data_IF_671753294392
#
_entry.id   IF_671753294392
#
_cell.length_a   1.000
_cell.length_b   1.000
_cell.length_c   1.000
_cell.angle_alpha   90.00
_cell.angle_beta   90.00
_cell.angle_gamma   90.00
#
_symmetry.space_group_name_H-M   'P 1'
#
loop_
_entity.id
_entity.type
_entity.pdbx_description
1 polymer ?
#
# COMPACT_ATOMS: atom_id res chain seq x y z
N UNK A 1 -3.97 39.04 45.58
CA UNK A 1 -4.31 37.61 45.82
C UNK A 1 -3.37 37.18 47.14
N UNK A 2 -3.64 35.99 47.13
CA UNK A 2 -2.55 35.40 48.78
C UNK A 2 -1.56 35.14 48.08
N UNK A 3 -0.80 35.94 49.10
CA UNK A 3 0.89 35.93 48.91
C UNK A 3 1.28 37.04 48.35
N UNK A 4 0.58 38.23 48.08
CA UNK A 4 0.79 39.50 47.68
C UNK A 4 1.23 40.77 48.56
N UNK A 5 2.14 40.93 48.52
CA UNK A 5 2.36 42.35 49.66
C UNK A 5 1.46 43.31 49.20
N UNK A 6 0.72 44.04 50.29
CA UNK A 6 -0.48 44.90 50.64
C UNK A 6 0.57 46.11 50.24
N UNK A 7 0.19 47.18 49.18
CA UNK A 7 0.61 48.00 48.82
C UNK A 7 -0.25 49.23 49.63
N UNK A 8 -0.10 50.14 50.48
CA UNK A 8 -0.83 51.46 51.18
C UNK A 8 -1.11 52.44 50.63
N UNK A 9 -2.40 52.54 50.51
CA UNK A 9 -3.35 53.54 49.52
C UNK A 9 -2.91 54.76 50.18
N UNK A 10 -2.30 55.20 51.53
CA UNK A 10 -2.02 55.90 52.10
C UNK A 10 -3.15 56.68 53.42
N UNK A 11 -3.32 57.28 53.58
CA UNK A 11 -4.53 58.07 55.06
C UNK A 11 -3.92 59.50 55.36
N UNK A 12 -4.90 60.11 56.20
CA UNK A 12 -4.27 61.10 56.50
C UNK A 12 -5.26 61.13 57.96
N UNK A 13 -4.84 62.50 58.79
CA UNK A 13 -5.39 62.57 60.65
C UNK A 13 -5.26 64.39 60.59
N UNK A 14 -6.57 64.68 60.90
CA UNK A 14 -7.20 66.11 61.08
C UNK A 14 -7.25 66.13 62.52
N UNK A 15 -6.76 66.81 63.48
CA UNK A 15 -7.30 67.31 65.01
C UNK A 15 -8.14 68.28 64.66
N UNK A 16 -9.13 68.97 64.81
CA UNK A 16 -9.71 70.41 65.53
C UNK A 16 -8.69 71.62 66.12
N UNK A 17 -7.78 70.84 66.61
CA UNK A 17 -7.08 71.52 67.56
C UNK A 17 -5.62 71.78 67.00
N UNK A 18 -4.92 70.53 66.75
CA UNK A 18 -3.77 70.26 66.76
C UNK A 18 -3.42 70.61 64.81
N UNK A 19 -4.96 70.13 63.74
CA UNK A 19 -4.80 70.86 62.80
C UNK A 19 -4.24 68.92 61.91
N UNK A 20 -3.26 69.25 60.85
CA UNK A 20 -3.16 67.69 60.41
C UNK A 20 -1.73 67.33 61.13
N UNK A 21 -2.34 65.81 61.59
CA UNK A 21 -1.44 65.37 62.65
C UNK A 21 -0.98 63.70 61.91
N UNK A 22 -1.33 63.92 60.18
CA UNK A 22 -0.96 62.36 59.82
C UNK A 22 0.29 61.87 59.92
N UNK A 23 1.63 62.81 59.99
CA UNK A 23 2.55 62.29 60.74
C UNK A 23 3.17 61.94 61.56
N UNK A 24 2.03 61.69 62.94
CA UNK A 24 2.26 61.16 63.78
C UNK A 24 1.55 60.05 64.08
N UNK A 25 0.23 59.63 63.12
CA UNK A 25 -0.02 57.81 62.94
C UNK A 25 0.89 57.39 63.00
N UNK A 26 1.03 56.11 63.83
CA UNK A 26 1.45 55.00 64.05
C UNK A 26 0.57 54.20 63.29
N UNK A 27 1.07 53.30 61.91
CA UNK A 27 0.40 52.04 61.61
C UNK A 27 1.12 50.96 62.32
N UNK A 28 0.65 49.80 62.33
CA UNK A 28 0.79 48.58 62.71
C UNK A 28 -0.27 48.12 61.89
N UNK A 29 0.72 46.64 61.54
CA UNK A 29 -0.37 45.27 60.40
C UNK A 29 -0.19 43.99 61.26
N UNK A 30 -0.91 43.55 61.81
CA UNK A 30 -1.23 42.39 62.35
C UNK A 30 -2.83 41.51 62.12
N UNK A 31 -2.26 39.81 61.67
CA UNK A 31 -4.20 39.15 61.23
C UNK A 31 -4.41 39.83 60.00
N UNK A 32 -3.56 40.35 59.33
CA UNK A 32 -4.28 40.97 57.69
C UNK A 32 -5.40 42.02 58.20
N UNK A 33 -5.27 42.55 59.45
CA UNK A 33 -5.60 44.12 59.47
C UNK A 33 -4.23 45.40 59.72
N UNK A 34 -4.59 46.39 59.15
CA UNK A 34 -3.84 47.19 59.26
C UNK A 34 -4.67 48.47 60.59
N UNK A 35 -3.68 48.98 61.39
CA UNK A 35 -4.52 49.67 62.52
C UNK A 35 -4.15 50.97 62.94
N UNK A 36 -4.36 51.55 62.68
CA UNK A 36 -3.86 53.08 62.63
C UNK A 36 -4.20 53.94 63.95
N UNK A 37 -2.97 54.65 64.52
CA UNK A 37 -3.57 54.68 66.33
C UNK A 37 -2.56 56.17 66.07
N UNK A 38 -3.45 57.40 66.28
CA UNK A 38 -2.48 58.60 66.42
C UNK A 38 -3.26 59.21 67.33
N UNK A 39 -2.14 59.85 67.95
CA UNK A 39 -2.96 60.75 69.88
C UNK A 39 -2.13 62.46 69.40
N UNK A 40 -3.30 63.09 70.23
CA UNK A 40 -3.49 64.76 69.66
C UNK A 40 -2.71 65.40 70.96
N UNK A 41 -2.17 66.59 70.57
CA UNK A 41 -1.40 67.36 71.66
C UNK A 41 -1.98 67.27 73.28
N UNK A 42 -3.48 66.87 73.77
CA UNK A 42 -3.48 66.80 74.66
C UNK A 42 -4.01 65.47 75.82
N UNK A 43 -3.52 64.27 74.79
CA UNK A 43 -3.31 62.86 74.83
C UNK A 43 -5.00 62.22 74.99
N UNK A 44 -5.73 62.65 73.40
CA UNK A 44 -6.90 61.66 72.97
C UNK A 44 -6.31 60.84 71.90
N UNK A 45 -6.81 59.38 72.15
CA UNK A 45 -6.12 58.49 71.05
C UNK A 45 -7.36 58.48 70.07
N UNK A 46 -7.12 58.50 68.53
CA UNK A 46 -7.81 57.72 67.33
C UNK A 46 -7.38 56.15 67.03
N UNK A 47 -7.80 55.49 66.54
CA UNK A 47 -8.13 54.40 66.10
C UNK A 47 -9.18 53.99 65.26
N UNK A 48 -8.80 53.80 63.82
CA UNK A 48 -9.37 53.11 62.63
C UNK A 48 -7.98 51.70 62.25
N UNK A 49 -9.16 51.23 61.75
CA UNK A 49 -8.50 49.92 61.23
C UNK A 49 -8.71 49.66 59.76
N UNK A 50 -7.96 48.99 59.16
CA UNK A 50 -8.39 48.57 57.45
C UNK A 50 -8.05 46.88 57.82
N UNK A 51 -9.09 46.30 57.06
CA UNK A 51 -8.83 44.70 56.90
C UNK A 51 -8.30 44.07 55.93
N UNK A 52 -7.19 44.02 55.71
CA UNK A 52 -6.70 43.27 54.34
C UNK A 52 -7.17 42.17 53.92
N UNK A 53 -8.49 42.09 52.59
CA UNK A 53 -8.72 40.82 51.95
C UNK A 53 -7.92 40.49 51.12
N UNK A 54 -7.71 39.01 50.84
CA UNK A 54 -6.73 38.47 49.90
C UNK A 54 -8.26 37.68 49.14
N UNK A 55 -8.23 37.47 47.83
CA UNK A 55 -8.73 36.67 47.39
C UNK A 55 -8.26 36.04 45.66
N UNK A 56 -8.29 34.74 46.01
CA UNK A 56 -7.77 34.15 45.23
C UNK A 56 -9.24 34.64 43.75
N UNK A 57 -8.48 34.93 42.50
CA UNK A 57 -9.98 34.93 41.49
C UNK A 57 -9.30 34.16 40.02
N UNK A 58 -8.26 33.48 40.35
CA UNK A 58 -7.64 32.77 39.12
C UNK A 58 -8.67 30.88 39.27
N UNK A 59 -8.93 31.09 38.42
CA UNK A 59 -9.43 29.37 38.28
C UNK A 59 -8.34 27.93 38.02
N UNK A 60 -8.35 27.32 38.82
CA UNK A 60 -7.16 25.82 38.68
C UNK A 60 -7.65 25.67 36.94
N UNK A 61 -6.49 24.70 36.51
CA UNK A 61 -6.32 24.53 34.97
C UNK A 61 -6.04 23.07 35.33
N UNK A 62 -7.15 22.56 34.51
CA UNK A 62 -7.54 20.58 34.30
C UNK A 62 -6.23 20.54 32.72
N UNK A 63 -5.42 19.50 32.66
CA UNK A 63 -5.01 18.84 31.93
C UNK A 63 -5.27 17.71 31.29
N UNK A 64 -6.52 17.44 30.24
CA UNK A 64 -6.20 16.13 29.76
C UNK A 64 -4.80 15.07 29.49
N UNK A 65 -4.71 13.98 30.01
CA UNK A 65 -3.38 13.06 29.15
C UNK A 65 -4.43 12.21 27.46
N UNK A 66 -3.60 12.80 26.89
CA UNK A 66 -3.93 12.48 25.54
C UNK A 66 -5.06 13.26 25.11
N UNK A 67 -5.71 13.22 23.41
CA UNK A 67 -6.93 14.28 23.10
C UNK A 67 -8.08 14.42 23.66
N UNK A 68 -8.61 14.87 23.69
CA UNK A 68 -10.16 15.81 24.07
C UNK A 68 -10.90 15.04 23.29
N UNK A 69 -10.93 14.44 21.91
CA UNK A 69 -11.90 13.92 20.93
C UNK A 69 -10.80 12.50 20.57
N UNK A 70 -11.67 11.25 21.31
CA UNK A 70 -11.15 9.99 21.40
C UNK A 70 -12.40 9.04 20.23
N UNK A 71 -12.31 8.33 19.19
CA UNK A 71 -12.71 7.28 18.11
C UNK A 71 -12.43 6.01 18.82
N UNK A 72 -13.64 5.37 19.38
CA UNK A 72 -13.57 4.11 19.63
C UNK A 72 -14.29 3.40 19.03
N UNK A 73 -13.78 1.94 18.67
CA UNK A 73 -14.82 0.71 18.21
C UNK A 73 -16.05 0.74 19.04
N UNK A 74 -17.15 -0.01 18.40
CA UNK A 74 -18.06 -0.61 19.07
C UNK A 74 -17.50 -1.78 19.79
N UNK A 75 -18.03 -1.82 20.52
CA UNK A 75 -17.38 -3.09 21.83
C UNK A 75 -15.94 -2.99 22.14
N UNK A 76 -15.31 -1.85 22.05
CA UNK A 76 -14.23 -1.93 22.37
C UNK A 76 -14.39 -1.21 24.08
N UNK A 77 -13.56 -1.63 24.86
CA UNK A 77 -13.12 -1.57 25.91
C UNK A 77 -12.66 -0.02 26.38
N UNK A 78 -13.58 1.42 26.68
CA UNK A 78 -12.63 2.17 26.94
C UNK A 78 -12.08 2.38 28.51
N UNK A 79 -10.61 2.43 27.84
CA UNK A 79 -9.97 3.21 29.09
C UNK A 79 -9.54 4.92 29.80
N UNK A 80 -9.79 5.12 30.60
CA UNK A 80 -9.42 6.61 30.83
C UNK A 80 -8.14 6.48 30.64
N UNK A 81 -7.83 7.93 29.94
CA UNK A 81 -6.36 8.45 29.53
C UNK A 81 -6.16 8.83 30.82
N UNK A 82 -6.59 9.49 31.44
CA UNK A 82 -5.91 10.60 33.24
C UNK A 82 -6.20 11.70 32.76
N UNK A 83 -6.08 12.57 33.90
CA UNK A 83 -5.83 13.84 33.76
C UNK A 83 -4.58 14.65 35.01
N UNK A 84 -4.65 15.60 34.75
CA UNK A 84 -3.82 16.31 36.13
C UNK A 84 -4.78 18.19 36.23
N UNK A 85 -4.79 18.01 37.23
CA UNK A 85 -5.18 19.40 38.07
C UNK A 85 -4.32 20.51 38.70
N UNK A 86 -4.11 21.45 38.59
CA UNK A 86 -3.64 22.73 39.36
C UNK A 86 -3.96 23.68 39.30
N UNK A 87 -3.29 24.38 40.46
CA UNK A 87 -4.12 25.84 40.92
C UNK A 87 -2.63 26.73 41.39
N UNK A 88 -2.78 27.77 41.48
CA UNK A 88 -1.15 28.42 41.66
C UNK A 88 -1.10 29.15 43.21
N UNK A 89 -2.23 28.59 43.98
CA UNK A 89 -2.21 29.16 45.48
C UNK A 89 -2.77 27.45 46.35
N UNK A 90 -3.70 26.65 45.58
CA UNK A 90 -3.75 25.14 46.04
C UNK A 90 -3.13 24.48 45.79
N UNK A 91 -2.05 24.34 44.89
CA UNK A 91 -1.06 23.70 43.88
C UNK A 91 -2.00 22.54 43.22
N UNK A 92 -1.06 21.14 43.61
CA UNK A 92 -1.94 20.20 43.00
C UNK A 92 -3.41 19.86 43.44
N UNK A 93 -4.77 19.96 42.36
CA UNK A 93 -6.17 19.62 42.85
C UNK A 93 -6.30 18.21 42.04
N UNK A 94 -5.49 17.06 41.46
CA UNK A 94 -5.80 16.33 40.60
C UNK A 94 -6.79 15.34 41.27
N UNK A 95 -6.36 15.32 42.85
CA UNK A 95 -7.22 13.86 43.04
C UNK A 95 -8.58 14.53 43.76
N UNK A 96 -8.92 16.40 43.82
CA UNK A 96 -10.27 16.86 43.87
C UNK A 96 -11.20 17.00 42.59
N UNK A 97 -10.52 16.40 41.69
CA UNK A 97 -11.45 16.21 40.08
C UNK A 97 -12.50 15.15 40.37
N UNK A 98 -13.62 15.60 40.02
CA UNK A 98 -14.42 15.10 39.65
C UNK A 98 -15.35 14.55 38.51
N UNK A 99 -15.09 13.40 38.31
CA UNK A 99 -15.64 13.35 36.55
C UNK A 99 -16.91 12.56 36.30
N UNK A 100 -17.98 13.32 35.26
CA UNK A 100 -19.44 13.05 35.37
C UNK A 100 -19.11 12.37 33.68
N UNK A 101 -20.42 11.50 33.74
CA UNK A 101 -20.61 10.60 32.12
C UNK A 101 -20.06 9.44 32.18
N UNK A 102 -20.46 8.23 31.58
CA UNK A 102 -20.12 7.32 31.36
C UNK A 102 -19.95 7.08 29.67
N UNK A 103 -19.47 5.99 28.79
CA UNK A 103 -18.82 5.96 27.74
C UNK A 103 -19.71 3.80 27.95
N UNK A 104 -20.72 4.02 26.94
CA UNK A 104 -21.30 3.16 26.55
C UNK A 104 -20.83 2.17 25.23
N UNK A 105 -19.86 2.27 25.09
CA UNK A 105 -19.17 0.95 23.91
C UNK A 105 -20.12 0.37 22.98
N UNK A 106 -21.23 -0.39 23.83
CA UNK A 106 -21.80 -1.50 23.07
C UNK A 106 -23.08 -0.53 21.76
N UNK A 107 -23.52 1.01 22.22
CA UNK A 107 -23.55 1.86 21.12
C UNK A 107 -23.16 2.74 20.53
N UNK A 108 -23.53 3.25 19.68
CA UNK A 108 -23.12 4.22 18.94
C UNK A 108 -23.22 5.42 19.36
N UNK A 109 -22.77 6.16 19.26
CA UNK A 109 -22.53 8.18 19.76
C UNK A 109 -21.68 8.98 20.24
N UNK A 110 -21.82 10.00 20.24
CA UNK A 110 -20.47 10.76 21.38
C UNK A 110 -20.98 10.52 22.66
N UNK A 111 -20.35 10.37 23.69
CA UNK A 111 -20.41 10.14 24.66
C UNK A 111 -19.36 11.48 25.49
N UNK A 112 -19.80 11.79 26.28
CA UNK A 112 -19.47 13.44 26.57
C UNK A 112 -18.90 12.70 28.74
N UNK A 113 -17.27 13.14 28.37
CA UNK A 113 -17.09 12.87 30.19
C UNK A 113 -16.91 14.79 30.31
N UNK A 114 -16.67 14.90 31.57
CA UNK A 114 -16.99 15.75 32.27
C UNK A 114 -15.99 16.24 33.13
N UNK A 115 -14.81 17.04 33.07
CA UNK A 115 -13.93 16.94 34.62
C UNK A 115 -14.26 18.51 35.09
N UNK A 116 -14.54 18.08 36.59
CA UNK A 116 -14.59 19.43 37.00
C UNK A 116 -13.80 19.66 38.46
N UNK A 117 -12.97 20.65 38.68
CA UNK A 117 -12.74 21.17 40.15
C UNK A 117 -12.32 22.43 40.38
N UNK A 118 -12.79 22.63 41.48
CA UNK A 118 -12.69 23.56 42.10
C UNK A 118 -11.41 23.78 43.10
N UNK A 119 -10.87 25.23 43.35
CA UNK A 119 -10.13 25.51 43.98
C UNK A 119 -10.29 26.28 45.71
N UNK A 120 -9.74 26.29 46.75
CA UNK A 120 -10.52 26.91 48.34
C UNK A 120 -11.18 28.14 47.99
N UNK A 121 -10.99 29.00 46.91
CA UNK A 121 -11.65 30.19 46.84
C UNK A 121 -13.18 29.81 46.42
N UNK A 122 -13.40 28.88 45.35
CA UNK A 122 -15.19 28.00 44.60
C UNK A 122 -14.37 28.93 43.35
N UNK A 123 -13.11 28.81 42.71
CA UNK A 123 -13.24 29.15 41.13
C UNK A 123 -13.24 28.10 40.67
N UNK A 124 -13.96 27.49 39.60
CA UNK A 124 -14.25 26.57 39.15
C UNK A 124 -13.62 26.55 37.38
N UNK A 125 -12.96 25.16 37.58
CA UNK A 125 -12.39 24.86 35.62
C UNK A 125 -13.23 23.68 35.68
N UNK A 126 -14.03 23.72 34.07
CA UNK A 126 -14.68 22.65 33.69
C UNK A 126 -13.99 22.17 32.35
N UNK A 127 -13.65 21.21 31.61
CA UNK A 127 -13.06 20.38 30.90
C UNK A 127 -13.59 19.32 29.95
N UNK A 128 -13.76 18.82 28.84
CA UNK A 128 -14.94 17.66 28.28
C UNK A 128 -13.62 17.13 27.79
N UNK A 129 -14.31 15.67 27.71
CA UNK A 129 -13.52 14.48 26.99
C UNK A 129 -15.32 13.87 26.26
N UNK A 130 -14.65 14.04 24.74
CA UNK A 130 -15.92 13.35 23.73
C UNK A 130 -15.45 12.11 23.34
N UNK A 131 -15.72 10.90 23.42
CA UNK A 131 -15.46 9.52 23.28
C UNK A 131 -16.65 9.20 22.05
N UNK A 132 -15.89 9.48 20.60
CA UNK A 132 -17.41 8.76 19.32
C UNK A 132 -16.87 7.47 19.34
N UNK A 133 -18.07 6.56 19.81
CA UNK A 133 -18.17 5.19 19.36
C UNK A 133 -18.63 5.22 18.17
N UNK A 134 -17.89 4.24 17.38
CA UNK A 134 -18.64 4.11 15.86
C UNK A 134 -18.05 2.44 15.45
N UNK A 135 -18.37 2.50 14.14
CA UNK A 135 -18.04 1.19 13.32
C UNK A 135 -17.17 1.19 12.61
N UNK A 136 -16.06 0.53 12.90
CA UNK A 136 -14.62 0.55 11.98
C UNK A 136 -14.61 -0.75 10.69
N UNK A 137 -15.57 -1.86 11.42
CA UNK A 137 -15.52 -3.11 10.50
C UNK A 137 -16.19 -3.10 9.54
N UNK A 138 -15.56 -3.18 8.00
CA UNK A 138 -16.15 -3.39 6.60
C UNK A 138 -17.71 -4.90 6.77
N UNK A 139 -18.44 -4.59 5.72
CA UNK A 139 -19.20 -5.54 5.35
C UNK A 139 -18.42 -6.77 4.99
N UNK A 140 -19.02 -7.74 5.24
CA UNK A 140 -18.06 -9.25 4.63
C UNK A 140 -18.82 -9.76 3.36
N UNK A 141 -18.33 -9.92 2.35
CA UNK A 141 -19.25 -9.97 1.10
C UNK A 141 -18.45 -11.75 0.57
N UNK A 142 -19.66 -12.89 0.74
CA UNK A 142 -19.39 -13.88 0.28
C UNK A 142 -20.02 -14.12 -1.04
N UNK A 143 -18.82 -14.92 -1.65
CA UNK A 143 -19.45 -15.34 -2.85
C UNK A 143 -20.32 -16.89 -2.98
N UNK A 144 -21.12 -16.40 -3.98
CA UNK A 144 -22.09 -17.90 -4.02
C UNK A 144 -21.20 -18.85 -5.24
N UNK A 145 -21.30 -19.96 -4.77
CA UNK A 145 -19.98 -20.99 -5.42
C UNK A 145 -18.67 -20.02 -5.94
N UNK A 146 -17.60 -20.41 -7.06
CA UNK A 146 -16.70 -20.48 -7.15
C UNK A 146 -15.77 -18.88 -7.10
N UNK A 147 -15.42 -18.17 -6.99
CA UNK A 147 -14.98 -17.35 -7.01
C UNK A 147 -14.01 -16.92 -8.69
N UNK A 148 -13.60 -18.17 -9.31
CA UNK A 148 -13.52 -18.52 -10.81
C UNK A 148 -13.72 -19.32 -11.23
N UNK A 149 -14.13 -18.84 -12.70
CA UNK A 149 -15.20 -19.31 -13.70
C UNK A 149 -13.93 -19.51 -14.70
N UNK A 150 -14.32 -20.75 -15.78
CA UNK A 150 -14.13 -20.99 -16.75
C UNK A 150 -15.26 -21.29 -17.67
N UNK A 151 -15.22 -20.83 -19.04
CA UNK A 151 -16.65 -20.52 -19.75
C UNK A 151 -16.01 -20.36 -21.02
N UNK A 152 -16.61 -21.37 -21.79
CA UNK A 152 -15.92 -21.37 -23.45
C UNK A 152 -16.37 -20.38 -23.94
N UNK A 153 -16.04 -19.72 -25.01
CA UNK A 153 -16.28 -18.66 -26.07
C UNK A 153 -17.49 -19.16 -26.59
N UNK A 154 -18.48 -18.06 -26.68
CA UNK A 154 -19.76 -18.78 -27.12
C UNK A 154 -20.69 -18.64 -26.35
N UNK A 155 -20.61 -19.28 -24.95
CA UNK A 155 -21.19 -20.14 -24.29
C UNK A 155 -21.59 -18.72 -23.54
N UNK A 156 -22.79 -19.05 -22.68
CA UNK A 156 -23.90 -18.04 -21.75
C UNK A 156 -22.76 -18.51 -20.02
N UNK A 157 -22.74 -17.09 -19.93
CA UNK A 157 -22.53 -16.74 -18.85
C UNK A 157 -23.97 -16.16 -17.49
N UNK A 158 -24.16 -16.86 -16.84
CA UNK A 158 -24.84 -16.03 -15.64
C UNK A 158 -24.13 -16.23 -14.09
N UNK A 159 -23.86 -15.26 -13.86
CA UNK A 159 -23.67 -14.83 -12.67
C UNK A 159 -24.30 -15.41 -11.51
N UNK A 160 -23.68 -15.58 -10.45
CA UNK A 160 -24.50 -16.79 -9.56
C UNK A 160 -24.54 -15.96 -8.11
N UNK A 161 -24.16 -14.56 -8.47
CA UNK A 161 -24.06 -13.77 -6.94
C UNK A 161 -23.44 -14.13 -5.92
N UNK A 162 -23.35 -12.81 -4.77
CA UNK A 162 -22.86 -13.10 -3.88
C UNK A 162 -23.99 -12.44 -2.73
N UNK A 163 -23.50 -12.79 -1.77
CA UNK A 163 -24.37 -12.37 0.11
C UNK A 163 -23.45 -11.44 0.35
N UNK A 164 -23.85 -10.52 1.21
CA UNK A 164 -22.90 -9.37 2.18
C UNK A 164 -23.47 -9.29 3.58
N UNK A 165 -22.71 -9.11 4.45
CA UNK A 165 -23.65 -9.34 5.95
C UNK A 165 -22.58 -8.66 6.41
N UNK A 166 -23.18 -7.87 7.38
CA UNK A 166 -22.39 -7.03 8.26
C UNK A 166 -22.79 -6.99 10.23
N UNK A 167 -22.08 -7.21 10.88
CA UNK A 167 -21.81 -7.29 12.15
C UNK A 167 -23.19 -6.75 13.00
N UNK A 168 -23.64 -5.48 11.89
CA UNK A 168 -23.89 -4.20 13.35
C UNK A 168 -25.14 -3.77 11.77
N UNK A 169 -25.02 -3.67 10.89
CA UNK A 169 -26.00 -3.90 10.25
C UNK A 169 -26.76 -5.08 9.65
N UNK A 170 -26.84 -5.98 9.76
CA UNK A 170 -26.97 -7.17 9.42
C UNK A 170 -27.08 -7.42 8.09
N UNK A 171 -28.13 -8.06 7.17
CA UNK A 171 -27.76 -8.02 5.84
C UNK A 171 -27.51 -7.22 4.86
N UNK A 172 -26.90 -7.15 4.14
CA UNK A 172 -26.46 -5.74 2.86
C UNK A 172 -26.39 -6.14 2.01
N UNK A 173 -27.08 -7.78 1.51
CA UNK A 173 -27.41 -8.06 0.12
C UNK A 173 -27.57 -7.15 -1.13
N UNK A 174 -28.96 -6.68 -0.77
CA UNK A 174 -29.98 -5.86 -1.54
C UNK A 174 -29.34 -4.40 -1.37
N UNK A 175 -28.16 -3.81 -0.54
CA UNK A 175 -27.39 -2.74 -0.77
C UNK A 175 -26.42 -2.92 -1.61
N UNK A 176 -25.51 -4.33 -1.91
CA UNK A 176 -24.79 -4.39 -2.75
C UNK A 176 -24.75 -4.03 -4.22
N UNK A 177 -23.79 -3.23 -5.09
CA UNK A 177 -23.38 -2.89 -6.16
C UNK A 177 -22.68 -4.02 -7.10
N UNK A 178 -23.42 -3.90 -7.87
CA UNK A 178 -22.44 -5.57 -9.03
C UNK A 178 -22.36 -4.60 -10.40
N UNK A 179 -20.84 -4.54 -10.84
CA UNK A 179 -20.33 -4.37 -11.90
C UNK A 179 -20.25 -5.75 -12.97
N UNK A 180 -20.57 -6.05 -13.38
CA UNK A 180 -20.35 -6.93 -14.70
C UNK A 180 -19.77 -6.73 -15.97
N UNK A 181 -18.57 -7.14 -16.33
CA UNK A 181 -17.52 -6.97 -17.80
C UNK A 181 -17.65 -7.80 -18.66
N UNK A 182 -18.66 -9.04 -18.11
CA UNK A 182 -18.22 -10.84 -18.83
C UNK A 182 -18.36 -10.44 -20.66
N UNK A 183 -17.70 -10.26 -21.62
CA UNK A 183 -18.30 -10.90 -22.80
C UNK A 183 -17.59 -11.80 -23.30
N UNK A 184 -18.49 -13.25 -23.51
CA UNK A 184 -18.34 -14.40 -23.45
C UNK A 184 -18.30 -14.84 -25.29
N UNK A 185 -18.56 -13.27 -26.00
CA UNK A 185 -18.02 -13.58 -27.21
C UNK A 185 -17.03 -13.60 -27.66
N UNK A 186 -15.67 -13.54 -26.74
CA UNK A 186 -14.22 -12.52 -26.92
C UNK A 186 -13.77 -13.47 -26.14
N UNK A 187 -11.97 -14.23 -26.09
CA UNK A 187 -11.47 -14.96 -25.28
C UNK A 187 -10.90 -13.70 -24.41
N UNK A 188 -10.62 -13.88 -23.03
CA UNK A 188 -10.23 -12.73 -22.74
C UNK A 188 -10.63 -13.68 -20.79
N UNK A 189 -9.62 -12.52 -20.06
CA UNK A 189 -10.40 -12.97 -18.78
C UNK A 189 -11.12 -10.89 -18.38
N UNK A 190 -12.29 -11.98 -17.45
CA UNK A 190 -13.37 -10.84 -17.17
C UNK A 190 -13.50 -10.74 -15.57
N UNK A 191 -14.18 -9.92 -15.23
CA UNK A 191 -14.48 -9.96 -13.73
C UNK A 191 -16.19 -9.39 -13.52
N UNK A 192 -16.44 -9.96 -12.53
CA UNK A 192 -17.83 -9.16 -11.82
C UNK A 192 -17.16 -9.01 -10.63
N UNK A 193 -17.43 -7.59 -10.31
CA UNK A 193 -16.97 -6.62 -8.51
C UNK A 193 -18.37 -6.41 -8.17
N UNK A 194 -18.05 -7.13 -7.06
CA UNK A 194 -19.51 -7.25 -6.07
C UNK A 194 -18.48 -5.99 -4.99
N UNK A 195 -19.49 -4.61 -4.56
CA UNK A 195 -18.91 -3.44 -3.47
C UNK A 195 -19.94 -3.25 -2.71
N UNK A 196 -20.04 -2.92 -1.49
CA UNK A 196 -21.36 -2.83 -0.51
C UNK A 196 -20.66 -1.65 1.08
N UNK A 197 -20.94 -0.99 0.95
CA UNK A 197 -20.79 -0.04 2.27
C UNK A 197 -22.20 0.33 3.49
N UNK A 198 -21.70 0.10 4.62
CA UNK A 198 -22.56 -0.20 5.38
C UNK A 198 -23.15 1.45 6.03
N UNK A 199 -23.69 1.66 6.65
CA UNK A 199 -24.43 2.49 7.44
C UNK A 199 -23.24 3.85 8.07
N UNK A 200 -21.89 2.93 8.43
CA UNK A 200 -20.77 3.56 8.94
C UNK A 200 -20.20 4.54 8.19
N UNK A 201 -19.77 3.70 6.72
CA UNK A 201 -18.78 4.33 5.88
C UNK A 201 -17.89 3.60 5.18
N UNK A 202 -17.76 2.18 6.12
CA UNK A 202 -16.57 1.57 5.76
C UNK A 202 -17.24 0.46 4.36
N UNK A 203 -16.33 0.12 3.21
CA UNK A 203 -16.11 -0.15 2.38
C UNK A 203 -16.06 -1.86 2.01
N UNK A 204 -16.89 -2.97 1.69
CA UNK A 204 -15.93 -4.08 0.88
C UNK A 204 -16.26 -4.09 0.16
N UNK A 205 -14.94 -5.14 -0.82
CA UNK A 205 -15.12 -5.23 -2.17
C UNK A 205 -14.86 -6.94 -2.44
N UNK A 206 -15.08 -7.49 -3.26
CA UNK A 206 -15.01 -8.78 -4.26
C UNK A 206 -15.72 -8.83 -5.32
N UNK A 207 -14.32 -9.69 -5.97
CA UNK A 207 -14.60 -10.02 -7.10
C UNK A 207 -14.26 -11.90 -7.90
N UNK A 208 -15.06 -12.21 -8.44
CA UNK A 208 -15.44 -13.23 -9.45
C UNK A 208 -14.74 -12.85 -10.36
N UNK A 209 -13.50 -13.54 -11.12
CA UNK A 209 -12.88 -14.12 -12.37
C UNK A 209 -13.34 -14.73 -13.15
N UNK A 210 -14.02 -14.65 -14.46
CA UNK A 210 -14.33 -15.64 -15.07
C UNK A 210 -13.26 -15.41 -16.34
N UNK A 211 -12.77 -16.66 -17.19
CA UNK A 211 -11.67 -17.06 -17.97
C UNK A 211 -13.14 -17.22 -18.72
N UNK A 212 -12.94 -16.78 -20.30
CA UNK A 212 -13.20 -16.82 -21.40
C UNK A 212 -12.66 -17.65 -21.99
N UNK A 213 -12.42 -19.32 -22.60
CA UNK A 213 -11.42 -19.94 -23.42
C UNK A 213 -11.67 -20.31 -24.85
N UNK A 214 -11.05 -20.74 -25.58
CA UNK A 214 -11.58 -21.26 -27.14
C UNK A 214 -11.14 -22.45 -26.86
N UNK A 215 -9.58 -23.47 -26.01
CA UNK A 215 -9.88 -24.68 -26.78
C UNK A 215 -8.30 -24.22 -25.99
N UNK A 216 -8.65 -25.49 -24.74
CA UNK A 216 -7.24 -25.65 -23.59
C UNK A 216 -6.15 -26.28 -25.04
N UNK A 217 -5.15 -25.62 -25.03
CA UNK A 217 -4.26 -26.40 -26.00
C UNK A 217 -4.04 -27.37 -25.87
N UNK A 218 -4.39 -28.77 -26.23
CA UNK A 218 -3.74 -30.18 -26.22
C UNK A 218 -2.42 -30.35 -27.09
N UNK A 219 -1.33 -29.45 -26.56
CA UNK A 219 -0.40 -29.15 -27.62
C UNK A 219 0.68 -30.58 -26.87
N UNK A 220 0.96 -31.37 -27.78
CA UNK A 220 1.88 -32.67 -27.56
C UNK A 220 3.20 -31.74 -27.81
N UNK A 221 4.19 -32.11 -27.02
CA UNK A 221 5.59 -31.96 -26.92
C UNK A 221 6.42 -32.50 -27.75
N UNK A 222 7.18 -31.86 -28.72
CA UNK A 222 8.06 -33.09 -29.40
C UNK A 222 9.41 -32.77 -28.96
N UNK A 223 10.16 -33.76 -28.91
CA UNK A 223 11.34 -34.43 -28.41
C UNK A 223 12.27 -34.02 -29.79
N UNK A 224 12.79 -32.36 -29.62
CA UNK A 224 13.37 -32.31 -30.97
C UNK A 224 15.13 -33.23 -30.57
N UNK A 225 15.63 -34.09 -29.87
CA UNK A 225 16.76 -34.66 -30.02
C UNK A 225 17.52 -33.86 -28.89
N UNK A 226 18.93 -34.70 -28.94
CA UNK A 226 20.25 -34.04 -28.48
C UNK A 226 20.76 -32.63 -29.08
N UNK A 227 21.38 -31.90 -28.50
CA UNK A 227 21.89 -31.09 -28.89
C UNK A 227 21.49 -29.89 -29.24
N UNK A 228 20.44 -29.82 -28.68
CA UNK A 228 19.64 -28.70 -29.33
C UNK A 228 19.41 -27.63 -28.34
N UNK A 229 19.46 -26.31 -29.41
CA UNK A 229 19.67 -24.93 -28.29
C UNK A 229 18.57 -24.27 -28.75
N UNK A 230 17.48 -23.44 -27.62
CA UNK A 230 16.92 -22.40 -28.32
C UNK A 230 17.67 -21.21 -27.27
N UNK A 231 18.09 -20.37 -28.22
CA UNK A 231 18.64 -18.73 -27.70
C UNK A 231 17.61 -18.05 -27.63
N UNK A 232 17.29 -17.62 -26.47
CA UNK A 232 16.05 -16.91 -26.62
C UNK A 232 16.20 -15.33 -25.76
N UNK A 233 15.67 -14.09 -26.24
CA UNK A 233 16.33 -12.69 -25.96
C UNK A 233 15.08 -12.26 -25.26
N UNK A 234 15.26 -12.08 -24.05
CA UNK A 234 14.16 -11.08 -23.35
C UNK A 234 14.53 -9.68 -23.50
N UNK A 235 13.11 -9.06 -22.75
CA UNK A 235 13.10 -7.57 -22.84
C UNK A 235 13.17 -6.41 -24.13
N UNK A 236 13.27 -7.17 -25.49
CA UNK A 236 13.53 -6.04 -26.69
C UNK A 236 12.17 -5.79 -27.15
N UNK A 237 12.23 -5.27 -28.51
CA UNK A 237 13.67 -5.38 -29.08
C UNK A 237 13.96 -3.87 -28.86
N UNK A 238 15.69 -3.26 -28.71
CA UNK A 238 16.08 -2.26 -28.34
C UNK A 238 17.15 -1.82 -29.41
N UNK A 239 17.69 -0.75 -29.62
CA UNK A 239 19.29 -0.87 -30.14
C UNK A 239 19.88 -1.46 -30.53
N UNK A 240 20.26 -2.34 -30.56
CA UNK A 240 21.31 -3.83 -30.29
C UNK A 240 20.33 -4.92 -30.96
N UNK A 241 19.30 -5.00 -31.14
CA UNK A 241 18.44 -5.83 -31.94
C UNK A 241 18.64 -5.85 -33.47
N UNK A 242 18.65 -5.32 -34.18
CA UNK A 242 19.74 -4.77 -35.13
C UNK A 242 21.17 -5.43 -35.56
N UNK A 243 21.79 -4.93 -34.59
CA UNK A 243 23.02 -5.77 -34.66
C UNK A 243 22.90 -7.49 -34.32
N UNK A 244 21.95 -8.03 -33.63
CA UNK A 244 21.54 -9.28 -32.99
C UNK A 244 20.95 -10.05 -34.67
N UNK A 245 20.06 -9.39 -35.05
CA UNK A 245 19.61 -9.93 -36.29
C UNK A 245 20.59 -10.28 -37.40
N UNK A 246 21.07 -9.19 -37.86
CA UNK A 246 22.50 -9.42 -38.64
C UNK A 246 23.56 -10.24 -38.34
N UNK A 247 23.71 -11.38 -36.92
CA UNK A 247 24.69 -11.87 -36.68
C UNK A 247 24.16 -13.04 -36.79
N UNK A 248 22.77 -13.02 -36.91
CA UNK A 248 21.67 -14.18 -36.84
C UNK A 248 22.02 -14.99 -37.97
N UNK A 249 21.55 -13.43 -38.98
CA UNK A 249 21.39 -13.76 -40.27
C UNK A 249 22.38 -14.62 -40.82
N UNK A 250 23.95 -14.17 -40.68
CA UNK A 250 25.19 -14.16 -41.02
C UNK A 250 25.33 -16.04 -40.78
N UNK A 251 24.73 -16.30 -40.00
CA UNK A 251 25.03 -18.20 -39.80
C UNK A 251 23.71 -19.00 -39.67
N UNK A 252 22.65 -18.48 -40.38
CA UNK A 252 21.30 -18.72 -40.92
C UNK A 252 20.70 -19.83 -39.94
N UNK A 253 20.85 -19.40 -38.18
CA UNK A 253 20.42 -19.05 -37.02
C UNK A 253 19.19 -18.67 -36.91
N UNK A 254 18.09 -19.09 -36.16
CA UNK A 254 16.74 -18.43 -35.86
C UNK A 254 16.71 -18.83 -34.58
N UNK A 255 16.09 -17.96 -33.73
CA UNK A 255 16.09 -17.71 -32.68
C UNK A 255 14.53 -17.74 -31.96
N UNK A 256 14.26 -17.26 -30.40
CA UNK A 256 13.20 -16.25 -30.19
C UNK A 256 13.38 -15.28 -29.60
N UNK A 257 12.45 -14.36 -29.83
CA UNK A 257 12.25 -12.78 -29.03
C UNK A 257 11.05 -12.97 -28.20
N UNK A 258 11.27 -12.63 -26.90
CA UNK A 258 10.39 -12.15 -25.69
C UNK A 258 10.09 -10.90 -25.40
N UNK A 259 9.64 -10.57 -26.26
CA UNK A 259 9.36 -8.88 -26.63
C UNK A 259 8.83 -8.34 -25.69
N UNK A 260 9.13 -6.83 -24.96
CA UNK A 260 8.10 -5.99 -24.97
C UNK A 260 7.92 -4.26 -25.77
N UNK A 261 7.18 -3.76 -25.05
CA UNK A 261 6.91 -2.46 -25.79
C UNK A 261 7.96 -0.84 -24.75
N UNK A 262 8.83 -1.82 -24.23
CA UNK A 262 9.43 -1.05 -22.76
C UNK A 262 10.28 0.74 -23.79
N UNK A 263 10.45 -0.16 -25.14
CA UNK A 263 11.40 0.78 -26.46
C UNK A 263 10.53 1.04 -27.06
N UNK A 264 9.06 2.00 -27.32
CA UNK A 264 8.72 2.18 -28.87
C UNK A 264 9.34 2.46 -29.72
N UNK A 265 10.51 3.57 -30.20
CA UNK A 265 10.66 3.64 -31.07
C UNK A 265 11.05 2.17 -31.51
N UNK A 266 11.44 1.42 -31.21
CA UNK A 266 12.34 0.31 -31.63
C UNK A 266 10.79 -1.13 -31.80
N UNK A 267 9.91 -0.20 -32.10
CA UNK A 267 8.95 -1.34 -31.99
C UNK A 267 8.69 -2.54 -33.51
N UNK A 268 9.37 -1.66 -34.70
CA UNK A 268 9.63 -2.29 -35.95
C UNK A 268 10.18 -3.28 -36.06
N UNK A 269 11.16 -3.53 -34.87
CA UNK A 269 12.20 -4.62 -35.31
C UNK A 269 11.28 -5.62 -34.96
N UNK A 270 10.08 -5.77 -33.91
CA UNK A 270 9.09 -7.26 -34.03
C UNK A 270 8.54 -7.70 -35.06
N UNK A 271 8.57 -6.92 -36.23
CA UNK A 271 8.08 -7.33 -37.65
C UNK A 271 9.18 -7.41 -38.59
N UNK A 272 10.63 -6.76 -38.42
CA UNK A 272 11.86 -7.76 -38.78
C UNK A 272 12.37 -9.00 -38.35
N UNK A 273 11.82 -9.15 -37.14
CA UNK A 273 12.27 -10.17 -36.14
C UNK A 273 11.34 -11.08 -37.01
N UNK A 274 9.97 -11.12 -37.17
CA UNK A 274 9.49 -12.63 -37.61
C UNK A 274 9.44 -12.57 -38.77
N UNK A 275 9.86 -11.47 -39.68
CA UNK A 275 9.79 -11.47 -41.42
C UNK A 275 11.26 -12.90 -41.66
N UNK A 276 12.33 -12.43 -40.89
CA UNK A 276 13.33 -12.98 -40.80
C UNK A 276 13.70 -14.90 -40.35
N UNK A 277 12.62 -14.88 -39.82
CA UNK A 277 11.87 -15.98 -39.68
C UNK A 277 12.27 -16.56 -38.15
N UNK A 278 12.80 -15.43 -37.15
CA UNK A 278 12.56 -16.01 -35.81
C UNK A 278 11.07 -15.82 -35.34
N UNK A 279 11.17 -16.39 -34.23
CA UNK A 279 10.12 -16.71 -33.14
C UNK A 279 9.67 -15.33 -32.31
N UNK A 280 8.72 -14.59 -32.30
CA UNK A 280 8.17 -13.63 -31.28
C UNK A 280 6.97 -14.10 -30.93
N UNK A 281 7.59 -13.79 -29.33
CA UNK A 281 6.78 -14.18 -28.31
C UNK A 281 6.73 -13.18 -27.47
N UNK A 282 5.62 -13.47 -25.75
CA UNK A 282 5.62 -12.10 -24.98
C UNK A 282 6.16 -12.08 -24.05
N UNK A 283 6.72 -11.16 -23.63
CA UNK A 283 6.98 -10.77 -22.33
C UNK A 283 6.49 -9.49 -21.76
N UNK A 284 5.35 -9.34 -21.85
CA UNK A 284 4.76 -8.36 -21.76
C UNK A 284 4.72 -6.72 -22.08
N UNK A 285 3.52 -6.06 -22.18
CA UNK A 285 3.50 -5.20 -22.51
C UNK A 285 4.68 -3.65 -22.10
N UNK A 286 4.45 -3.45 -20.35
CA UNK A 286 4.99 -2.43 -19.75
C UNK A 286 6.10 -2.93 -18.97
N UNK A 287 6.28 -4.53 -18.69
CA UNK A 287 7.86 -4.92 -17.93
C UNK A 287 7.54 -4.29 -16.43
N UNK A 288 6.78 -3.67 -15.82
CA UNK A 288 6.25 -2.95 -13.95
C UNK A 288 5.74 -4.25 -13.79
N UNK A 289 6.39 -4.60 -12.66
CA UNK A 289 6.25 -5.79 -11.54
C UNK A 289 5.25 -5.07 -10.77
N UNK A 290 4.82 -4.18 -10.17
CA UNK A 290 3.36 -3.56 -9.52
C UNK A 290 2.30 -3.50 -10.67
N UNK A 291 2.36 -3.11 -11.47
CA UNK A 291 1.18 -3.32 -12.71
C UNK A 291 1.00 -4.92 -12.84
N UNK A 292 1.89 -5.42 -13.67
CA UNK A 292 1.71 -6.94 -13.99
C UNK A 292 1.23 -7.84 -12.88
N UNK A 293 1.62 -7.52 -11.78
CA UNK A 293 1.58 -8.27 -10.59
C UNK A 293 0.90 -8.41 -9.69
N UNK A 294 -0.26 -7.37 -10.00
CA UNK A 294 -1.43 -6.51 -9.03
C UNK A 294 -2.30 -7.06 -9.19
N UNK A 295 -2.51 -8.11 -10.00
CA UNK A 295 -3.78 -9.32 -10.27
C UNK A 295 -3.71 -10.07 -11.41
N UNK A 296 -4.30 -11.30 -11.76
CA UNK A 296 -4.42 -11.80 -12.65
C UNK A 296 -4.92 -11.24 -13.93
N UNK A 297 -5.85 -10.44 -13.73
CA UNK A 297 -6.49 -9.30 -14.98
C UNK A 297 -5.65 -8.00 -15.35
N UNK A 298 -5.19 -7.90 -14.66
CA UNK A 298 -3.65 -6.85 -14.97
C UNK A 298 -2.67 -7.28 -16.06
N UNK A 299 -2.56 -8.69 -15.13
CA UNK A 299 -1.65 -9.31 -15.76
C UNK A 299 -2.23 -9.78 -17.49
N UNK A 300 -3.10 -10.14 -17.76
CA UNK A 300 -3.81 -10.68 -18.83
C UNK A 300 -3.78 -9.71 -19.91
N UNK A 301 -4.06 -8.36 -19.19
CA UNK A 301 -4.31 -7.17 -19.71
C UNK A 301 -3.17 -6.36 -20.68
N UNK A 302 -2.00 -6.33 -19.73
CA UNK A 302 -0.69 -6.16 -20.18
C UNK A 302 -0.44 -7.34 -21.36
N UNK A 303 -0.90 -8.59 -21.43
CA UNK A 303 0.15 -9.52 -22.21
C UNK A 303 -0.92 -9.31 -23.64
N UNK A 304 -2.50 -9.04 -23.37
CA UNK A 304 -3.29 -9.02 -24.51
C UNK A 304 -2.97 -7.57 -25.54
N UNK A 305 -2.10 -6.82 -24.38
CA UNK A 305 -1.49 -5.33 -25.29
C UNK A 305 -0.58 -5.25 -26.10
N UNK A 306 0.33 -6.25 -25.57
CA UNK A 306 1.45 -6.55 -26.15
C UNK A 306 1.55 -7.92 -27.19
N UNK A 307 -0.05 -8.79 -27.34
CA UNK A 307 -0.04 -9.20 -28.35
C UNK A 307 -0.76 -8.52 -29.35
N UNK A 308 -1.61 -7.91 -29.10
CA UNK A 308 -2.09 -6.76 -30.27
C UNK A 308 -0.77 -5.70 -30.75
N UNK A 309 -0.01 -5.44 -30.25
CA UNK A 309 1.33 -4.76 -30.64
C UNK A 309 2.10 -5.68 -31.80
N UNK A 310 2.31 -6.76 -31.17
CA UNK A 310 3.18 -8.05 -32.11
C UNK A 310 1.70 -8.56 -33.35
N UNK A 311 0.85 -8.57 -33.46
CA UNK A 311 -0.19 -8.64 -34.20
C UNK A 311 -0.01 -7.17 -35.17
N UNK A 312 -0.16 -6.31 -35.08
CA UNK A 312 -0.08 -5.12 -35.81
C UNK A 312 1.40 -5.65 -36.53
N UNK A 313 2.60 -5.90 -36.23
CA UNK A 313 3.45 -5.92 -36.88
C UNK A 313 4.05 -7.24 -37.67
N UNK A 314 3.25 -8.45 -37.47
CA UNK A 314 3.38 -9.24 -37.85
C UNK A 314 2.36 -10.24 -38.36
N UNK A 315 1.31 -9.50 -38.39
CA UNK A 315 -0.22 -10.09 -38.82
C UNK A 315 -0.24 -11.04 -37.78
N UNK A 316 0.26 -11.74 -36.83
CA UNK A 316 0.11 -13.11 -35.92
C UNK A 316 0.42 -12.71 -34.73
N UNK A 317 -0.48 -13.32 -33.83
CA UNK A 317 -0.62 -13.15 -32.39
C UNK A 317 0.20 -14.12 -31.83
N UNK A 318 1.27 -13.39 -30.95
CA UNK A 318 1.99 -14.86 -30.58
C UNK A 318 1.30 -15.69 -29.48
N UNK A 319 1.74 -17.06 -29.28
CA UNK A 319 1.10 -18.44 -28.58
C UNK A 319 1.85 -18.83 -27.35
N UNK A 320 3.11 -18.18 -27.19
CA UNK A 320 4.47 -18.46 -26.09
C UNK A 320 4.61 -16.80 -25.86
N UNK A 321 4.52 -17.33 -24.49
CA UNK A 321 4.87 -16.23 -23.51
C UNK A 321 5.99 -16.56 -22.55
N UNK A 322 6.93 -15.09 -21.46
CA UNK A 322 7.74 -15.92 -20.67
C UNK A 322 7.52 -14.76 -19.36
N UNK A 323 7.35 -14.74 -18.19
CA UNK A 323 6.81 -14.14 -17.04
C UNK A 323 8.12 -13.42 -16.63
N UNK A 324 8.16 -12.05 -16.67
CA UNK A 324 8.93 -11.23 -16.21
C UNK A 324 9.55 -11.67 -14.90
N UNK A 325 11.29 -12.12 -14.58
CA UNK A 325 11.79 -12.89 -13.69
C UNK A 325 11.58 -14.14 -13.89
N UNK A 326 10.79 -14.47 -15.14
CA UNK A 326 10.55 -16.41 -14.55
C UNK A 326 9.43 -16.49 -13.69
N UNK A 327 8.76 -17.80 -13.92
CA UNK A 327 7.45 -18.58 -13.10
C UNK A 327 8.32 -18.39 -11.73
N UNK A 328 9.93 -18.55 -11.34
CA UNK A 328 9.99 -18.59 -10.21
C UNK A 328 10.15 -17.49 -8.92
N UNK A 329 10.58 -16.32 -9.83
CA UNK A 329 9.95 -15.08 -9.32
C UNK A 329 9.55 -15.14 -7.90
N UNK A 330 10.02 -14.20 -7.08
CA UNK A 330 9.91 -13.93 -5.48
C UNK A 330 9.10 -12.25 -5.26
N UNK A 331 9.49 -11.66 -6.18
CA UNK A 331 8.71 -10.21 -6.44
C UNK A 331 7.19 -10.56 -6.52
N UNK A 332 6.68 -10.55 -7.11
CA UNK A 332 5.46 -11.13 -7.57
C UNK A 332 4.54 -10.72 -6.43
N UNK A 333 5.03 -11.73 -5.27
CA UNK A 333 4.45 -11.84 -4.27
C UNK A 333 3.91 -10.84 -3.06
N UNK A 334 4.69 -9.83 -3.07
CA UNK A 334 4.78 -8.48 -3.02
C UNK A 334 3.39 -7.31 -3.38
N UNK A 335 3.21 -8.17 -4.28
CA UNK A 335 2.10 -7.33 -5.47
C UNK A 335 0.80 -8.30 -5.01
N UNK A 336 0.84 -9.18 -5.15
CA UNK A 336 -0.51 -10.38 -4.81
C UNK A 336 -0.02 -11.55 -4.64
N UNK A 337 -0.21 -11.80 -3.11
CA UNK A 337 0.74 -13.37 -2.78
C UNK A 337 -0.30 -14.76 -3.92
N UNK A 338 0.74 -15.64 -3.76
CA UNK A 338 -0.18 -16.59 -4.71
C UNK A 338 0.02 -16.22 -6.03
N UNK A 339 -0.02 -15.18 -6.42
CA UNK A 339 -0.15 -14.93 -7.92
C UNK A 339 0.26 -16.15 -9.39
N UNK A 340 1.65 -16.24 -8.96
CA UNK A 340 2.20 -16.86 -10.12
C UNK A 340 1.79 -18.14 -10.26
N UNK A 341 1.35 -19.08 -8.63
CA UNK A 341 0.03 -20.27 -8.83
C UNK A 341 -0.68 -20.10 -9.60
N UNK A 342 -1.24 -18.83 -9.61
CA UNK A 342 -2.34 -18.90 -10.58
C UNK A 342 -2.29 -18.50 -12.08
N UNK A 343 -1.19 -17.24 -12.28
CA UNK A 343 -1.29 -16.82 -13.58
C UNK A 343 -0.29 -18.50 -14.48
N UNK A 344 0.50 -19.51 -13.58
CA UNK A 344 0.92 -20.93 -14.19
C UNK A 344 -0.14 -21.47 -14.69
N UNK A 345 -1.21 -21.40 -14.01
CA UNK A 345 -2.61 -22.38 -14.36
C UNK A 345 -3.30 -21.47 -15.53
N UNK A 346 -3.64 -20.81 -15.56
CA UNK A 346 -4.30 -19.74 -16.06
C UNK A 346 -3.94 -19.14 -17.56
N UNK A 347 -2.73 -18.88 -17.51
CA UNK A 347 -1.97 -18.95 -19.34
C UNK A 347 -2.30 -20.03 -20.16
N UNK A 348 -2.54 -21.54 -19.97
CA UNK A 348 -2.63 -22.28 -20.61
C UNK A 348 -4.40 -22.14 -20.76
N UNK A 349 -5.20 -22.19 -20.26
CA UNK A 349 -6.48 -21.49 -20.38
C UNK A 349 -6.74 -20.06 -21.68
N UNK A 350 -5.90 -19.08 -21.74
CA UNK A 350 -5.60 -18.17 -22.21
C UNK A 350 -5.34 -18.73 -23.56
N UNK A 351 -4.56 -19.83 -23.78
CA UNK A 351 -4.44 -20.74 -25.29
C UNK A 351 -2.56 -19.97 -25.39
N UNK A 352 -1.97 -19.49 -24.43
CA UNK A 352 -0.76 -19.47 -24.22
C UNK A 352 -0.13 -20.60 -23.56
N UNK A 353 1.41 -21.09 -23.90
CA UNK A 353 2.60 -21.62 -23.44
C UNK A 353 3.29 -20.70 -22.52
N UNK A 354 3.97 -20.58 -21.16
CA UNK A 354 5.14 -20.19 -21.01
C UNK A 354 6.97 -20.93 -20.98
N UNK A 355 7.49 -20.34 -21.33
CA UNK A 355 8.71 -20.94 -20.85
C UNK A 355 9.59 -20.24 -20.14
N UNK A 356 10.38 -20.44 -19.22
CA UNK A 356 11.68 -20.09 -18.31
C UNK A 356 13.02 -20.71 -19.03
N UNK A 357 13.66 -20.69 -18.62
CA UNK A 357 14.91 -20.75 -19.35
C UNK A 357 15.89 -22.47 -18.00
N UNK A 358 16.66 -23.35 -18.80
CA UNK A 358 17.29 -23.88 -18.38
C UNK A 358 18.86 -23.80 -18.12
N UNK A 359 19.24 -22.65 -18.86
CA UNK A 359 21.15 -22.14 -19.13
C UNK A 359 20.74 -20.56 -19.23
N UNK A 360 21.23 -20.09 -17.68
CA UNK A 360 21.65 -18.36 -17.71
C UNK A 360 22.55 -18.12 -18.28
N UNK A 361 22.65 -16.98 -19.07
CA UNK A 361 24.10 -16.43 -19.73
C UNK A 361 24.43 -15.37 -18.30
N UNK A 362 23.99 -15.26 -17.53
CA UNK A 362 24.73 -14.14 -16.97
C UNK A 362 24.23 -12.99 -16.66
N UNK A 363 24.17 -12.63 -17.64
CA UNK A 363 23.67 -10.78 -18.44
C UNK A 363 22.56 -10.38 -17.14
N UNK A 364 22.00 -10.88 -16.33
CA UNK A 364 20.70 -10.28 -16.02
C UNK A 364 21.65 -9.47 -14.96
N UNK A 365 22.52 -9.48 -14.46
CA UNK A 365 23.16 -9.26 -13.35
C UNK A 365 24.79 -9.58 -12.74
N UNK A 366 25.18 -10.63 -13.30
CA UNK A 366 26.11 -11.62 -12.63
C UNK A 366 27.56 -11.08 -13.81
N UNK A 367 27.26 -10.24 -14.87
CA UNK A 367 28.65 -10.01 -15.96
C UNK A 367 27.92 -9.14 -16.83
N UNK A 368 28.89 -8.30 -17.30
CA UNK A 368 28.60 -7.08 -18.11
C UNK A 368 30.17 -7.72 -19.38
N UNK A 369 30.70 -8.95 -19.26
CA UNK A 369 31.75 -9.21 -20.21
C UNK A 369 30.79 -10.15 -21.23
N UNK A 370 31.20 -9.85 -22.60
CA UNK A 370 30.65 -10.82 -23.80
C UNK A 370 31.38 -12.17 -23.47
N UNK A 371 32.60 -11.95 -23.02
CA UNK A 371 33.50 -13.73 -23.28
C UNK A 371 32.72 -14.44 -21.69
N UNK A 372 32.49 -13.76 -20.81
CA UNK A 372 31.80 -14.46 -19.53
C UNK A 372 30.30 -15.12 -19.88
N UNK A 373 29.44 -14.00 -20.87
CA UNK A 373 28.13 -14.11 -21.06
C UNK A 373 28.12 -15.49 -22.32
N UNK A 374 29.33 -15.81 -23.16
CA UNK A 374 29.65 -16.51 -24.06
C UNK A 374 30.24 -17.86 -23.66
N UNK A 375 31.01 -18.13 -22.02
CA UNK A 375 31.76 -18.63 -21.79
C UNK A 375 30.09 -19.89 -20.76
N UNK A 376 29.67 -19.06 -20.32
CA UNK A 376 28.39 -19.01 -19.36
C UNK A 376 27.36 -20.31 -20.28
N UNK A 377 26.80 -19.26 -21.11
CA UNK A 377 25.76 -19.96 -22.75
C UNK A 377 26.93 -21.82 -22.83
N UNK A 378 27.79 -21.82 -23.18
CA UNK A 378 28.80 -22.67 -23.47
C UNK A 378 28.70 -23.90 -22.70
N UNK A 379 28.81 -23.49 -21.39
CA UNK A 379 29.23 -24.44 -20.50
C UNK A 379 27.67 -25.06 -20.23
N UNK A 380 26.91 -23.97 -19.45
CA UNK A 380 25.02 -24.28 -19.97
C UNK A 380 24.54 -25.61 -20.92
N UNK A 381 24.96 -25.32 -22.28
CA UNK A 381 24.81 -26.22 -23.08
C UNK A 381 25.88 -27.43 -23.02
N UNK A 382 26.62 -27.67 -22.86
CA UNK A 382 27.26 -28.80 -22.39
C UNK A 382 26.35 -29.69 -21.56
N UNK A 383 25.93 -29.25 -20.40
CA UNK A 383 25.39 -30.18 -19.61
C UNK A 383 23.78 -30.17 -19.82
N UNK A 384 23.20 -29.71 -20.69
CA UNK A 384 21.99 -30.22 -21.20
C UNK A 384 21.87 -30.62 -22.34
N UNK A 385 20.87 -31.90 -22.89
CA UNK A 385 20.58 -32.38 -23.98
C UNK A 385 19.86 -31.40 -24.65
N UNK A 386 18.79 -30.41 -24.36
CA UNK A 386 17.84 -29.30 -24.78
C UNK A 386 18.09 -28.12 -24.01
N UNK A 387 18.90 -26.99 -24.20
CA UNK A 387 19.28 -25.48 -23.69
C UNK A 387 18.05 -24.42 -24.21
N UNK A 388 17.50 -23.99 -23.03
CA UNK A 388 16.37 -23.08 -23.39
C UNK A 388 17.45 -22.27 -22.45
N UNK A 389 18.03 -20.70 -23.23
CA UNK A 389 19.46 -20.14 -23.10
C UNK A 389 18.47 -18.74 -22.82
N UNK A 390 18.60 -18.11 -21.52
CA UNK A 390 18.17 -16.64 -21.39
C UNK A 390 19.34 -15.75 -21.30
N UNK A 391 19.43 -14.73 -22.40
CA UNK A 391 19.65 -13.44 -22.90
C UNK A 391 19.02 -12.59 -22.67
N UNK A 392 19.52 -10.94 -23.03
CA UNK A 392 19.09 -9.87 -23.29
C UNK A 392 19.61 -9.24 -24.09
N UNK A 393 18.59 -8.81 -25.59
CA UNK A 393 19.02 -8.07 -26.74
C UNK A 393 19.15 -6.76 -26.24
N UNK A 394 18.78 -5.81 -25.43
CA UNK A 394 18.61 -4.82 -24.62
C UNK A 394 20.37 -4.76 -24.07
N UNK A 395 21.32 -5.29 -24.36
CA UNK A 395 22.60 -5.47 -23.64
C UNK A 395 23.58 -5.50 -24.69
N UNK A 396 24.38 -4.67 -24.87
CA UNK A 396 25.36 -4.68 -26.17
C UNK A 396 26.44 -5.88 -25.58
N UNK A 397 26.92 -6.10 -24.46
CA UNK A 397 27.80 -7.60 -24.34
C UNK A 397 27.09 -8.60 -24.29
N UNK A 398 26.08 -8.81 -23.99
CA UNK A 398 25.31 -10.00 -24.29
C UNK A 398 24.71 -10.11 -25.38
N UNK A 399 24.59 -9.49 -26.79
CA UNK A 399 24.15 -9.42 -28.09
C UNK A 399 26.22 -9.73 -28.97
N UNK A 400 27.39 -9.07 -28.14
CA UNK A 400 28.53 -9.43 -28.87
C UNK A 400 28.87 -9.96 -28.32
N UNK A 401 28.23 -11.53 -27.09
CA UNK A 401 28.48 -12.68 -27.36
C UNK A 401 28.17 -13.78 -27.87
N UNK A 402 26.72 -13.37 -28.89
CA UNK A 402 25.94 -14.58 -29.49
C UNK A 402 26.47 -15.27 -30.75
N UNK A 403 27.78 -14.27 -31.30
CA UNK A 403 28.81 -15.09 -32.55
C UNK A 403 29.56 -15.70 -31.99
N UNK A 404 30.11 -15.75 -31.03
CA UNK A 404 31.03 -16.97 -30.35
C UNK A 404 30.20 -18.25 -29.70
N UNK A 405 29.23 -18.14 -29.26
CA UNK A 405 28.17 -19.11 -28.85
C UNK A 405 27.72 -19.60 -30.05
N UNK A 406 27.33 -19.40 -30.96
CA UNK A 406 26.90 -19.77 -32.62
C UNK A 406 28.19 -20.56 -32.99
N UNK A 407 29.34 -19.64 -33.47
CA UNK A 407 30.06 -20.88 -33.79
C UNK A 407 30.64 -21.94 -33.03
N UNK A 408 30.76 -21.55 -31.70
CA UNK A 408 31.06 -22.94 -30.79
C UNK A 408 30.00 -24.03 -31.00
N UNK A 409 29.01 -23.60 -30.97
CA UNK A 409 27.60 -24.57 -30.82
C UNK A 409 27.38 -24.89 -32.04
N UNK A 410 27.72 -24.86 -33.64
CA UNK A 410 27.57 -25.24 -34.91
C UNK A 410 28.81 -26.04 -34.90
N UNK A 411 30.57 -25.93 -34.99
CA UNK A 411 31.23 -26.70 -34.62
C UNK A 411 31.68 -27.86 -33.76
N UNK A 412 30.64 -27.77 -32.43
CA UNK A 412 30.45 -29.01 -31.78
C UNK A 412 29.34 -30.11 -32.13
N UNK A 413 28.48 -29.54 -33.07
CA UNK A 413 27.50 -30.21 -33.37
C UNK A 413 26.02 -29.91 -32.84
N UNK A 414 25.67 -29.01 -32.68
CA UNK A 414 24.48 -28.36 -31.43
C UNK A 414 23.91 -27.82 -33.09
N UNK A 415 22.41 -28.11 -33.01
CA UNK A 415 21.58 -27.92 -33.74
C UNK A 415 20.82 -25.88 -32.87
N UNK A 416 20.60 -24.70 -33.87
CA UNK A 416 19.81 -23.56 -32.95
C UNK A 416 18.53 -23.69 -33.77
N UNK A 417 17.61 -23.82 -32.76
CA UNK A 417 15.82 -23.52 -33.30
C UNK A 417 15.22 -22.26 -32.51
N UNK A 418 14.42 -22.21 -33.55
CA UNK A 418 13.46 -21.14 -32.33
C UNK A 418 11.92 -21.91 -31.91
N UNK A 419 11.97 -21.26 -30.44
CA UNK A 419 10.74 -22.14 -29.86
C UNK A 419 9.50 -21.78 -30.87
N UNK A 420 8.67 -23.00 -31.14
CA UNK A 420 7.45 -22.84 -31.09
C UNK A 420 6.33 -23.25 -29.83
N UNK A 421 4.71 -23.82 -29.75
CA UNK A 421 4.08 -24.56 -28.97
C UNK A 421 4.20 -25.63 -28.71
N UNK A 422 4.93 -26.48 -29.57
CA UNK A 422 5.48 -27.91 -29.87
C UNK A 422 6.55 -27.81 -29.11
N UNK A 423 7.59 -26.93 -28.70
CA UNK A 423 9.21 -26.66 -28.14
C UNK A 423 8.91 -27.28 -26.75
N UNK A 424 9.81 -28.26 -26.17
CA UNK A 424 9.71 -28.62 -24.72
C UNK A 424 10.17 -27.30 -24.07
N UNK A 425 8.62 -26.69 -23.19
CA UNK A 425 9.28 -25.69 -22.32
C UNK A 425 10.01 -26.16 -21.19
N UNK A 426 11.08 -25.40 -20.71
CA UNK A 426 11.62 -25.28 -19.46
C UNK A 426 10.40 -24.25 -18.63
N UNK A 427 10.64 -25.35 -17.43
CA UNK A 427 9.64 -24.20 -15.91
C UNK A 427 10.49 -24.65 -15.16
N UNK A 428 10.38 -23.47 -13.91
CA UNK A 428 10.95 -23.33 -12.94
C UNK A 428 9.72 -24.09 -11.70
N UNK A 429 10.27 -23.92 -10.29
CA UNK A 429 9.87 -24.53 -9.56
C UNK A 429 9.15 -23.23 -9.11
N UNK A 430 7.91 -23.14 -8.90
CA UNK A 430 6.90 -21.60 -8.20
C UNK A 430 7.37 -21.33 -6.70
N UNK A 431 7.52 -20.12 -6.30
CA UNK A 431 7.88 -19.80 -5.00
C UNK A 431 6.95 -18.73 -4.54
N UNK A 432 5.68 -18.92 -4.56
CA UNK A 432 4.95 -17.79 -4.50
C UNK A 432 4.80 -17.44 -2.88
#
# INVERSE_FOLDING_TARGET
KPGDKYIEEGFSAIDNYDGDVTAKVVRQEKDNVITYTVTDSFGNEAKVERPIVYEDREAPVIVLNGNAEIDLGINETYSELGYTATDDIDGDLTSKVTVEGKVDSSKYGDYKLTYKVKDSYDNETVVTRIVHVKDFNPPVITMNNDAKITIKVGEKYTDDGASAYDEIDGDLTSKMTVTNNVDTSKIGVYSVVYSVTDSSGNQANAQRIVYVYDKQSDVTTIDPGDKVVYLTFDDGPYKYTQQLLDILDKYGVKVTFFVTNQYPDYQYLIGEEYKRGHTVAIHTYSHKYDQIYSSEDAFFQDIQAMADVCAAQTGVKPDILRFPGGSSNTTSKKYCPGIMTSLSQSVGLMGYQYSDWNVSSGDAGETTSSSQVAANVIEGMKNHKVSVVLQHDIKQFSVEAVEEIIQWGLANGYTFLPMDKTSPMAHHGINN
#
